data_IF_812297956068
#
_entry.id   IF_812297956068
#
_cell.length_a   1.000
_cell.length_b   1.000
_cell.length_c   1.000
_cell.angle_alpha   90.00
_cell.angle_beta   90.00
_cell.angle_gamma   90.00
#
_symmetry.space_group_name_H-M   'P 1'
#
loop_
_entity.id
_entity.type
_entity.pdbx_description
1 polymer ?
#
# COMPACT_ATOMS: atom_id res chain seq x y z
N UNK A 1 -8.06 8.79 12.80
CA UNK A 1 -8.38 8.99 11.36
C UNK A 1 -6.16 7.74 10.80
N UNK A 2 -6.43 6.39 10.13
CA UNK A 2 -5.30 5.61 9.84
C UNK A 2 -5.27 6.84 9.11
N UNK A 3 -3.97 6.77 8.62
CA UNK A 3 -3.25 6.96 7.13
C UNK A 3 -2.77 6.04 6.61
N UNK A 4 -2.73 5.78 5.27
CA UNK A 4 -2.04 4.64 4.83
C UNK A 4 -0.74 5.69 3.86
N UNK A 5 0.15 4.72 4.01
CA UNK A 5 1.61 4.98 3.02
C UNK A 5 1.93 3.93 2.19
N UNK A 6 2.28 4.39 0.76
CA UNK A 6 2.70 3.51 -0.03
C UNK A 6 3.92 3.66 -0.62
N UNK A 7 4.25 3.27 -0.36
CA UNK A 7 6.23 3.04 -0.55
C UNK A 7 7.06 1.43 -1.57
N UNK A 8 8.08 2.45 -2.14
CA UNK A 8 8.43 1.46 -3.06
C UNK A 8 9.95 1.54 -2.37
N UNK A 9 9.87 -0.36 -2.31
CA UNK A 9 11.81 -0.40 -1.99
C UNK A 9 12.75 -0.20 -2.93
N UNK A 10 13.42 0.71 -2.70
CA UNK A 10 15.15 0.58 -3.19
C UNK A 10 16.03 0.54 -2.80
N UNK A 11 17.23 0.15 -3.60
CA UNK A 11 18.30 -0.32 -3.32
C UNK A 11 19.51 0.37 -1.56
N UNK A 12 18.85 1.86 -1.71
CA UNK A 12 18.75 2.87 -0.29
C UNK A 12 17.17 3.37 0.58
N UNK A 13 16.53 1.97 0.62
CA UNK A 13 15.31 2.25 0.99
C UNK A 13 13.87 2.48 0.64
N UNK A 14 13.15 2.90 1.45
CA UNK A 14 11.80 2.90 0.74
C UNK A 14 11.35 4.37 0.79
N UNK A 15 10.79 4.90 -1.08
CA UNK A 15 10.79 5.96 -1.54
C UNK A 15 9.34 6.16 -1.77
N UNK A 16 8.51 7.29 -1.50
CA UNK A 16 7.56 7.56 -2.07
C UNK A 16 7.66 7.99 -3.85
N UNK A 17 6.76 7.02 -4.55
CA UNK A 17 6.60 7.53 -5.88
C UNK A 17 4.97 8.02 -6.09
N UNK A 18 5.48 9.51 -6.06
CA UNK A 18 3.79 10.91 -6.68
C UNK A 18 2.52 10.11 -6.89
N UNK A 19 3.24 9.66 -8.25
CA UNK A 19 2.61 8.71 -9.59
C UNK A 19 1.25 7.61 -9.24
N UNK A 20 2.92 6.49 -8.12
CA UNK A 20 2.33 5.36 -7.97
C UNK A 20 1.16 5.39 -6.76
N UNK A 21 1.57 6.38 -5.86
CA UNK A 21 0.92 6.91 -4.57
C UNK A 21 -0.42 7.18 -4.78
N UNK A 22 -0.62 8.48 -5.91
CA UNK A 22 -1.91 8.73 -6.33
C UNK A 22 -2.92 7.52 -7.09
N UNK A 23 -2.36 6.42 -7.73
CA UNK A 23 -2.84 5.40 -8.27
C UNK A 23 -3.08 4.66 -7.10
N UNK A 24 -2.60 4.10 -5.88
CA UNK A 24 -2.70 3.39 -4.91
C UNK A 24 -3.76 3.99 -3.89
N UNK A 25 -3.77 4.88 -3.82
CA UNK A 25 -5.16 5.93 -2.55
C UNK A 25 -6.02 5.52 -3.40
N UNK A 26 -6.43 5.87 -4.71
CA UNK A 26 -7.46 5.79 -5.93
C UNK A 26 -7.62 4.38 -5.59
N UNK A 27 -6.87 3.15 -5.64
CA UNK A 27 -7.14 1.63 -5.73
C UNK A 27 -7.67 1.37 -4.26
N UNK A 28 -7.41 1.85 -3.32
CA UNK A 28 -7.24 1.70 -1.83
C UNK A 28 -8.72 1.89 -1.74
N UNK A 29 -9.34 2.99 -2.49
CA UNK A 29 -10.71 4.03 -1.98
C UNK A 29 -11.97 3.20 -2.79
N UNK A 30 -11.00 2.15 -3.72
CA UNK A 30 -12.21 1.37 -4.76
C UNK A 30 -11.83 -0.14 -3.97
N UNK A 31 -10.98 -0.50 -3.60
CA UNK A 31 -10.76 -1.68 -2.92
C UNK A 31 -11.61 -1.77 -1.29
N UNK A 32 -11.68 -0.97 -0.82
CA UNK A 32 -12.34 -1.03 0.61
C UNK A 32 -13.98 -0.62 0.33
N UNK A 33 -14.14 0.08 -1.14
CA UNK A 33 -15.85 -0.12 -1.50
C UNK A 33 -16.34 -1.72 -1.98
N UNK A 34 -15.59 -1.97 -2.31
CA UNK A 34 -15.73 -3.85 -3.19
C UNK A 34 -15.88 -4.39 -1.71
N UNK A 35 -15.08 -4.23 -1.11
CA UNK A 35 -15.13 -5.22 0.29
C UNK A 35 -16.20 -4.95 0.93
N UNK A 36 -16.84 -3.45 0.84
CA UNK A 36 -18.14 -3.28 1.58
C UNK A 36 -17.22 -2.99 3.35
N UNK A 37 -16.01 -2.85 3.57
CA UNK A 37 -14.85 -2.38 4.48
C UNK A 37 -15.64 -1.61 5.39
N UNK A 38 -16.18 -1.77 6.95
CA UNK A 38 -16.77 -1.02 7.86
C UNK A 38 -15.71 -0.84 8.85
N UNK A 39 -14.21 -1.23 8.83
CA UNK A 39 -13.53 -1.32 9.97
C UNK A 39 -12.36 -0.79 9.16
N UNK A 40 -11.16 0.05 9.58
CA UNK A 40 -10.13 0.70 9.17
C UNK A 40 -9.23 -0.35 8.55
N UNK A 41 -8.98 -1.55 9.81
CA UNK A 41 -8.28 -2.39 9.45
C UNK A 41 -8.59 -3.35 8.33
N UNK A 42 -9.65 -3.67 7.81
CA UNK A 42 -9.61 -4.16 6.48
C UNK A 42 -9.06 -3.88 5.66
N UNK A 43 -8.35 -2.32 5.71
CA UNK A 43 -7.24 -1.68 4.54
C UNK A 43 -5.64 -2.64 4.76
N UNK A 44 -5.11 -3.66 5.93
CA UNK A 44 -4.31 -4.14 5.73
C UNK A 44 -4.51 -5.53 4.98
N UNK A 45 -5.68 -5.57 4.40
CA UNK A 45 -5.22 -7.02 3.51
C UNK A 45 -5.30 -6.24 2.22
N UNK A 46 -5.09 -4.95 1.88
CA UNK A 46 -5.05 -4.16 0.79
C UNK A 46 -3.87 -5.05 -0.33
N UNK A 47 -3.84 -5.63 -1.33
CA UNK A 47 -2.62 -5.63 -2.06
C UNK A 47 -2.20 -5.89 -3.75
N UNK A 48 -3.23 -4.58 -3.89
CA UNK A 48 -3.29 -4.04 -5.23
C UNK A 48 -2.14 -3.30 -5.92
N UNK A 49 -2.02 -3.45 -7.15
CA UNK A 49 -0.88 -2.51 -7.33
C UNK A 49 0.96 -3.25 -6.62
N UNK A 50 1.05 -4.68 -6.76
CA UNK A 50 2.07 -5.07 -6.11
C UNK A 50 2.35 -4.47 -4.73
N UNK A 51 1.37 -3.71 -4.21
CA UNK A 51 1.82 -3.15 -2.45
C UNK A 51 1.23 -4.38 -1.47
N UNK A 52 1.94 -4.34 -0.70
CA UNK A 52 1.45 -5.11 0.75
C UNK A 52 1.26 -4.64 1.85
N UNK A 53 0.51 -4.83 2.71
CA UNK A 53 0.44 -4.37 4.04
C UNK A 53 2.20 -5.02 4.83
N UNK A 54 2.66 -3.67 5.58
CA UNK A 54 3.83 -4.19 6.68
C UNK A 54 3.76 -3.82 7.50
N UNK A 55 2.96 -4.66 8.93
CA UNK A 55 2.65 -5.05 10.00
C UNK A 55 4.22 -3.95 10.81
N UNK A 56 4.86 -4.63 10.32
CA UNK A 56 6.74 -4.28 11.83
C UNK A 56 6.48 -2.21 11.25
N UNK A 57 6.27 -1.70 9.80
CA UNK A 57 6.28 -0.26 9.64
C UNK A 57 5.13 0.28 9.97
N UNK A 58 3.97 -0.58 10.38
CA UNK A 58 2.85 0.24 10.78
C UNK A 58 2.49 0.05 12.42
N UNK A 59 1.76 0.95 12.55
CA UNK A 59 0.72 0.64 13.95
C UNK A 59 -0.60 1.36 14.04
N UNK A 60 -1.38 1.26 14.70
CA UNK A 60 -3.16 1.85 14.92
C UNK A 60 -3.22 3.23 14.25
N UNK A 61 -2.01 4.61 13.97
CA UNK A 61 -2.20 5.15 13.16
C UNK A 61 -1.62 5.54 11.82
N UNK A 62 -0.82 4.38 11.78
CA UNK A 62 -0.58 4.49 10.15
C UNK A 62 -0.14 3.56 9.58
N UNK A 63 -0.79 2.88 8.59
CA UNK A 63 -0.55 1.73 7.73
C UNK A 63 0.51 1.99 6.79
N UNK A 64 1.40 1.01 6.80
CA UNK A 64 2.27 1.01 5.59
C UNK A 64 2.42 0.01 4.62
N UNK A 65 2.21 0.27 3.50
CA UNK A 65 2.20 -0.49 2.23
C UNK A 65 3.63 -0.50 1.55
N UNK A 66 3.91 -1.46 0.76
CA UNK A 66 5.74 -1.54 0.34
C UNK A 66 5.07 -2.77 -0.96
N UNK A 67 5.93 -2.21 -2.01
CA UNK A 67 5.88 -3.07 -3.11
C UNK A 67 8.14 -3.06 -3.75
N UNK A 68 8.26 -4.11 -4.07
CA UNK A 68 8.80 -4.55 -4.43
C UNK A 68 8.99 -4.30 -5.66
N UNK A 69 10.35 -3.06 -6.06
CA UNK A 69 10.80 -2.92 -7.42
C UNK A 69 11.45 -4.00 -8.24
N UNK A 70 12.03 -4.94 -7.47
CA UNK A 70 12.52 -6.48 -8.37
C UNK A 70 11.18 -7.13 -8.59
N UNK A 71 10.65 -7.35 -7.78
CA UNK A 71 9.07 -7.99 -7.98
C UNK A 71 8.29 -7.36 -9.73
N UNK A 72 8.19 -6.38 -10.02
CA UNK A 72 7.55 -5.66 -10.99
C UNK A 72 8.47 -6.13 -12.09
N UNK A 73 9.94 -6.12 -11.97
CA UNK A 73 10.35 -6.42 -13.01
C UNK A 73 10.32 -7.97 -13.56
N UNK A 74 9.31 -8.65 -12.98
CA UNK A 74 9.64 -10.21 -13.02
C UNK A 74 8.30 -10.35 -14.06
N UNK A 75 7.53 -9.37 -13.93
CA UNK A 75 6.47 -9.63 -14.62
C UNK A 75 6.32 -8.83 -16.04
N UNK A 76 7.17 -8.25 -16.22
CA UNK A 76 7.47 -7.51 -18.01
C UNK A 76 7.27 -8.64 -18.50
#
# INVERSE_FOLDING_TARGET
MIKCYFMEQCDDGYKEKGVYVKKARGEMVRYLAEIKAEEPEAAQSFDRLGYHFQPTLSNHEHYVFTRDRFSMNKYK
#
